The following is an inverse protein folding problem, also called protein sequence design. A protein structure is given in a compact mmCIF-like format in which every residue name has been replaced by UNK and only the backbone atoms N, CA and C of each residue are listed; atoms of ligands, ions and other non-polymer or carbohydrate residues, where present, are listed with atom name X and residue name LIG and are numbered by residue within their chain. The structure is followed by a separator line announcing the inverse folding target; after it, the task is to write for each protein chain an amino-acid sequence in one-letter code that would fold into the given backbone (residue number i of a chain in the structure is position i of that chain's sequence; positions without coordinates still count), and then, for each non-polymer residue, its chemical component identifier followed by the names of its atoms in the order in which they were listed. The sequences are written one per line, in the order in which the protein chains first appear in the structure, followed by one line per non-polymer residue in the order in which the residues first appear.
data_IF_483633595085
#
_entry.id   IF_483633595085
#
_cell.length_a   1.000
_cell.length_b   1.000
_cell.length_c   1.000
_cell.angle_alpha   90.00
_cell.angle_beta   90.00
_cell.angle_gamma   90.00
#
_symmetry.space_group_name_H-M   'P 1'
#
loop_
_entity.id
_entity.type
_entity.pdbx_description
1 polymer ?
#
# COMPACT_ATOMS: atom_id res chain seq x y z
N UNK A 1 23.45 -4.08 1.94
CA UNK A 1 23.06 -3.56 2.75
C UNK A 1 23.65 -2.11 3.38
N UNK A 2 24.81 -2.33 3.47
CA UNK A 2 26.20 -1.33 3.87
C UNK A 2 25.93 -0.11 2.72
N UNK A 3 26.63 -0.68 1.57
CA UNK A 3 26.41 0.68 0.49
C UNK A 3 25.47 1.35 0.47
N UNK A 4 24.02 1.01 0.48
CA UNK A 4 23.31 1.87 0.51
C UNK A 4 22.80 2.70 1.87
N UNK A 5 23.19 2.40 3.05
CA UNK A 5 23.27 2.98 3.86
C UNK A 5 24.23 4.39 3.72
N UNK A 6 25.82 3.93 3.63
CA UNK A 6 26.63 4.60 2.86
C UNK A 6 26.24 6.02 1.97
N UNK A 7 25.37 5.47 1.02
CA UNK A 7 25.11 6.39 0.28
C UNK A 7 23.76 7.23 0.19
N UNK A 8 23.10 6.65 1.42
CA UNK A 8 22.28 7.60 1.96
C UNK A 8 22.58 8.73 2.21
N UNK A 9 23.59 8.19 3.64
CA UNK A 9 24.03 9.52 4.54
C UNK A 9 24.71 10.37 3.47
N UNK A 10 25.77 9.81 2.68
CA UNK A 10 26.72 10.52 2.11
C UNK A 10 26.28 11.65 0.72
N UNK A 11 24.80 10.77 0.00
CA UNK A 11 24.36 11.62 -1.75
C UNK A 11 22.82 12.10 -0.59
N UNK A 12 22.11 12.00 0.23
CA UNK A 12 20.97 12.37 0.20
C UNK A 12 20.48 13.65 -0.27
N UNK A 13 21.04 14.81 0.31
CA UNK A 13 20.94 16.44 -0.20
C UNK A 13 21.42 16.66 -2.05
N UNK A 14 21.53 16.01 -2.80
CA UNK A 14 22.04 16.11 -3.83
C UNK A 14 20.75 14.79 -4.70
N UNK A 15 20.87 13.61 -4.26
CA UNK A 15 19.88 12.81 -4.89
C UNK A 15 18.46 12.78 -4.77
N UNK A 16 18.03 13.54 -3.46
CA UNK A 16 16.72 13.41 -3.10
C UNK A 16 16.35 14.14 -4.12
N UNK A 17 16.76 15.87 -4.70
CA UNK A 17 15.61 16.26 -5.93
C UNK A 17 15.74 16.01 -6.49
N UNK A 18 16.59 15.22 -7.22
CA UNK A 18 16.69 14.90 -8.92
C UNK A 18 16.17 13.41 -8.47
N UNK A 19 15.66 12.95 -7.48
CA UNK A 19 15.00 11.35 -7.90
C UNK A 19 13.37 11.83 -7.33
N UNK A 20 12.95 13.03 -7.12
CA UNK A 20 12.05 13.17 -6.85
C UNK A 20 11.34 14.30 -8.26
N UNK A 21 12.17 14.71 -8.89
CA UNK A 21 12.38 15.29 -10.21
C UNK A 21 11.52 14.06 -11.11
N UNK A 22 12.51 12.84 -11.16
CA UNK A 22 12.63 11.98 -12.32
C UNK A 22 11.19 10.88 -11.77
N UNK A 23 10.59 11.49 -10.94
CA UNK A 23 9.22 10.53 -10.73
C UNK A 23 7.89 11.46 -11.40
N UNK A 24 8.54 12.53 -12.10
CA UNK A 24 7.78 13.18 -13.39
C UNK A 24 8.38 12.58 -14.72
N UNK A 25 8.94 12.18 -14.90
CA UNK A 25 9.58 11.49 -16.33
C UNK A 25 8.72 10.75 -16.98
N UNK A 26 8.40 11.00 -18.49
CA UNK A 26 7.20 10.01 -19.16
C UNK A 26 7.47 8.69 -18.99
N UNK A 27 9.41 8.45 -19.27
CA UNK A 27 9.42 6.91 -19.13
C UNK A 27 9.21 5.43 -17.67
N UNK A 28 8.28 4.75 -18.48
CA UNK A 28 7.90 4.48 -17.22
C UNK A 28 9.06 3.45 -16.47
N UNK A 29 10.24 3.34 -17.00
CA UNK A 29 11.61 2.60 -16.35
C UNK A 29 12.28 3.61 -15.77
N UNK A 30 12.22 4.76 -16.16
CA UNK A 30 13.17 5.82 -15.29
C UNK A 30 12.29 6.32 -13.88
N UNK A 31 10.86 6.73 -13.76
CA UNK A 31 10.35 6.78 -12.72
C UNK A 31 10.18 5.32 -11.59
N UNK A 32 9.92 4.93 -12.23
CA UNK A 32 10.30 3.48 -11.36
C UNK A 32 11.30 2.98 -10.57
N UNK A 33 12.48 3.18 -11.68
CA UNK A 33 13.71 3.25 -10.76
C UNK A 33 14.05 4.26 -9.76
N UNK A 34 13.13 5.27 -10.29
CA UNK A 34 13.67 6.67 -9.00
C UNK A 34 12.27 5.98 -7.66
N UNK A 35 11.62 5.65 -7.66
CA UNK A 35 10.86 4.89 -6.61
C UNK A 35 11.66 4.10 -5.96
N UNK A 36 12.18 3.22 -6.64
CA UNK A 36 13.30 1.99 -5.99
C UNK A 36 14.66 3.19 -5.17
N UNK A 37 15.21 3.95 -5.75
CA UNK A 37 16.24 4.77 -5.05
C UNK A 37 15.39 5.38 -4.01
N UNK A 38 14.35 6.02 -4.02
CA UNK A 38 13.80 6.67 -3.25
C UNK A 38 13.97 5.86 -1.71
N UNK A 39 13.42 4.40 -2.21
CA UNK A 39 13.09 3.84 -0.58
C UNK A 39 14.37 3.39 -0.06
N UNK A 40 15.76 3.60 -0.66
CA UNK A 40 17.35 3.62 0.03
C UNK A 40 17.28 4.29 1.34
N UNK A 41 16.38 5.60 0.87
CA UNK A 41 16.92 6.66 2.06
C UNK A 41 16.02 6.42 3.02
N UNK A 42 15.22 5.02 3.18
CA UNK A 42 14.46 5.49 4.61
C UNK A 42 13.31 6.06 5.00
N UNK A 43 13.42 6.68 6.17
CA UNK A 43 12.02 7.47 7.06
C UNK A 43 12.96 8.72 6.39
N UNK A 44 13.72 9.32 5.87
CA UNK A 44 14.14 10.39 5.58
C UNK A 44 13.29 11.57 4.75
N UNK A 45 13.02 10.14 3.43
CA UNK A 45 12.04 10.47 2.41
C UNK A 45 10.83 10.68 2.34
N UNK A 46 10.09 10.46 3.65
CA UNK A 46 8.64 10.21 4.40
C UNK A 46 8.26 11.71 4.16
N UNK A 47 8.56 12.70 4.91
CA UNK A 47 8.05 13.95 4.78
C UNK A 47 8.03 14.43 2.92
N UNK A 48 9.00 14.57 2.50
CA UNK A 48 9.49 14.94 0.85
C UNK A 48 8.31 14.30 0.16
N UNK A 49 8.17 13.38 0.37
CA UNK A 49 7.01 12.28 -0.83
C UNK A 49 5.28 12.50 -0.14
N UNK A 50 5.30 13.12 1.51
CA UNK A 50 4.21 13.35 1.78
C UNK A 50 4.02 14.56 0.81
N UNK A 51 4.48 15.54 1.19
CA UNK A 51 4.51 16.72 0.51
C UNK A 51 4.31 17.00 -0.67
N UNK A 52 4.93 16.08 -2.04
CA UNK A 52 5.00 16.18 -3.09
C UNK A 52 3.55 15.37 -3.47
N UNK A 53 3.62 14.32 -2.67
CA UNK A 53 1.93 14.05 -2.81
C UNK A 53 0.73 14.99 -3.02
N UNK A 54 1.03 15.52 -1.89
CA UNK A 54 0.20 16.78 -1.41
C UNK A 54 -0.17 17.79 -2.13
N UNK A 55 0.87 17.99 -2.64
CA UNK A 55 1.23 19.64 -3.69
C UNK A 55 0.88 19.32 -5.10
N UNK A 56 1.21 17.71 -5.87
CA UNK A 56 1.00 17.52 -7.40
C UNK A 56 -0.33 17.14 -7.85
N UNK A 57 -0.64 17.65 -9.19
CA UNK A 57 -2.19 17.21 -9.46
C UNK A 57 -1.20 16.28 -10.41
N UNK A 58 -0.57 15.52 -10.89
CA UNK A 58 0.49 14.39 -11.57
C UNK A 58 -0.30 13.12 -10.97
N UNK A 59 -1.86 12.66 -11.41
CA UNK A 59 -1.40 10.87 -11.09
C UNK A 59 -0.57 9.80 -10.71
N UNK A 60 0.27 10.11 -11.68
CA UNK A 60 1.39 8.75 -11.65
C UNK A 60 2.24 9.15 -10.73
N UNK A 61 2.90 10.64 -10.60
CA UNK A 61 3.52 11.11 -9.37
C UNK A 61 3.03 10.71 -8.08
N UNK A 62 1.84 10.69 -7.84
CA UNK A 62 1.16 10.64 -6.60
C UNK A 62 0.98 9.06 -5.97
N UNK A 63 1.02 7.97 -7.34
CA UNK A 63 1.01 6.67 -7.19
C UNK A 63 2.74 6.26 -7.12
N UNK A 64 3.22 7.12 -7.68
CA UNK A 64 5.07 6.35 -7.18
C UNK A 64 5.50 6.88 -5.61
N UNK A 65 4.56 8.09 -5.31
CA UNK A 65 4.68 8.49 -3.69
C UNK A 65 4.28 7.74 -3.02
N UNK A 66 2.97 7.21 -3.23
CA UNK A 66 2.42 6.08 -2.68
C UNK A 66 3.38 4.66 -2.77
N UNK A 67 3.86 4.46 -4.19
CA UNK A 67 4.89 2.90 -3.95
C UNK A 67 6.20 3.13 -2.90
N UNK A 68 6.63 3.96 -3.19
CA UNK A 68 7.66 4.58 -2.73
C UNK A 68 7.30 4.28 -1.27
N UNK A 69 6.50 3.91 -0.33
CA UNK A 69 6.91 3.86 1.11
C UNK A 69 6.59 1.98 1.17
N UNK A 70 6.43 1.48 -0.03
CA UNK A 70 6.56 -0.32 -0.33
C UNK A 70 7.97 -0.63 0.08
N UNK A 71 8.75 0.52 -1.02
CA UNK A 71 10.37 0.59 -1.15
C UNK A 71 10.89 0.50 -0.07
N UNK A 72 10.50 1.87 0.86
CA UNK A 72 11.08 1.76 2.60
C UNK A 72 10.93 0.88 3.16
N UNK A 73 9.62 0.48 3.28
CA UNK A 73 9.51 -0.67 4.42
C UNK A 73 10.17 -1.97 3.68
N UNK A 74 10.17 -2.11 2.71
CA UNK A 74 10.93 -3.39 1.99
C UNK A 74 12.05 -3.39 2.72
N UNK A 75 12.95 -2.15 2.42
CA UNK A 75 14.98 -1.60 2.69
C UNK A 75 14.60 -1.83 4.28
N UNK A 76 13.19 -1.23 4.90
CA UNK A 76 13.79 -0.86 6.44
C UNK A 76 12.42 -1.60 7.33
N UNK A 77 12.45 -2.80 7.20
CA UNK A 77 11.67 -3.94 7.59
C UNK A 77 10.73 -3.17 9.34
N UNK A 78 11.83 -2.37 10.03
CA UNK A 78 11.41 -1.83 11.55
C UNK A 78 10.73 -0.65 11.70
N UNK A 79 10.41 -0.09 10.18
CA UNK A 79 9.88 1.61 10.24
C UNK A 79 8.58 1.54 10.76
N UNK A 80 8.31 2.60 11.11
CA UNK A 80 7.06 3.12 11.72
C UNK A 80 6.79 3.72 10.65
N UNK A 81 5.57 4.49 9.79
CA UNK A 81 4.73 4.93 9.39
C UNK A 81 4.38 6.19 9.65
N UNK A 82 4.75 7.10 10.01
CA UNK A 82 4.36 8.55 10.90
C UNK A 82 2.17 8.59 9.59
N UNK A 83 1.54 9.00 10.87
CA UNK A 83 0.19 8.99 10.76
C UNK A 83 0.02 10.02 9.73
N UNK A 84 0.47 10.98 8.96
CA UNK A 84 0.95 11.26 7.59
C UNK A 84 0.49 10.48 6.86
N UNK A 85 1.43 9.26 6.72
CA UNK A 85 1.54 8.78 5.77
C UNK A 85 0.05 7.60 5.40
N UNK A 86 -0.41 7.21 6.65
CA UNK A 86 -1.65 6.25 6.82
C UNK A 86 -2.84 7.49 6.10
N UNK A 87 -2.79 8.40 7.09
CA UNK A 87 -3.54 9.76 5.93
C UNK A 87 -3.26 10.05 4.61
N UNK A 88 -2.04 9.65 4.04
CA UNK A 88 -1.67 10.48 2.72
C UNK A 88 -2.04 8.39 2.16
N UNK A 89 -2.54 7.32 2.54
CA UNK A 89 -3.02 6.15 1.95
C UNK A 89 -4.49 6.61 1.79
N UNK A 90 -5.09 6.62 3.16
CA UNK A 90 -6.42 6.95 2.90
C UNK A 90 -7.05 7.63 1.84
N UNK A 91 -6.33 9.24 1.33
CA UNK A 91 -6.73 9.61 0.49
C UNK A 91 -6.57 9.36 -0.83
N UNK A 92 -5.33 8.45 -1.12
CA UNK A 92 -4.95 8.21 -2.29
C UNK A 92 -6.21 6.61 -2.62
N UNK A 93 -6.63 5.95 -1.92
CA UNK A 93 -7.79 5.25 -1.74
C UNK A 93 -8.86 5.61 -2.18
N UNK A 94 -9.00 7.04 -1.84
CA UNK A 94 -10.14 7.97 -1.86
C UNK A 94 -10.11 8.90 -3.36
N UNK A 95 -8.99 8.66 -3.91
CA UNK A 95 -8.66 9.58 -5.42
C UNK A 95 -9.36 8.85 -6.38
N UNK A 96 -10.04 9.47 -7.20
CA UNK A 96 -11.16 9.32 -8.82
C UNK A 96 -10.38 8.61 -9.29
N UNK A 97 -8.61 8.94 -9.56
CA UNK A 97 -7.79 8.11 -10.97
C UNK A 97 -7.76 6.92 -10.04
N UNK A 98 -7.99 5.71 -10.96
CA UNK A 98 -7.60 4.24 -10.47
C UNK A 98 -6.08 3.86 -10.38
N UNK A 99 -4.78 4.56 -10.91
CA UNK A 99 -3.42 4.48 -10.72
C UNK A 99 -3.63 4.88 -9.32
N UNK A 100 -4.01 5.60 -8.74
CA UNK A 100 -3.58 6.14 -7.65
C UNK A 100 -4.30 5.03 -6.34
N UNK A 101 -5.86 5.01 -6.59
CA UNK A 101 -6.61 4.26 -5.71
C UNK A 101 -6.06 2.78 -5.57
N UNK A 102 -5.77 2.47 -6.93
CA UNK A 102 -4.46 1.18 -7.07
C UNK A 102 -3.54 0.97 -6.34
N UNK A 103 -2.59 1.98 -6.77
CA UNK A 103 -1.47 1.92 -5.34
C UNK A 103 -1.40 1.70 -4.22
N UNK A 104 -2.46 2.51 -3.77
CA UNK A 104 -2.94 2.55 -2.37
C UNK A 104 -3.48 1.70 -1.91
N UNK A 105 -4.35 0.44 -2.60
CA UNK A 105 -4.53 -0.90 -2.30
C UNK A 105 -3.40 -1.91 -2.60
N UNK A 106 -2.59 -1.94 -2.99
CA UNK A 106 -1.25 -2.73 -3.11
C UNK A 106 -0.41 -2.03 -1.81
N UNK A 107 -0.29 -0.88 -1.77
CA UNK A 107 0.14 -0.50 -0.37
C UNK A 107 -0.25 -1.16 0.70
N UNK A 108 -1.09 -0.99 1.12
CA UNK A 108 -2.16 -1.06 2.00
C UNK A 108 -2.38 -2.73 2.33
N UNK A 109 -2.29 -3.62 1.23
CA UNK A 109 -1.99 -5.33 1.03
C UNK A 109 -0.83 -5.19 1.70
N UNK A 110 0.11 -4.40 1.23
CA UNK A 110 1.55 -5.08 1.53
C UNK A 110 1.61 -4.45 3.47
N UNK A 111 0.94 -3.20 3.90
CA UNK A 111 1.30 -3.28 4.87
C UNK A 111 0.58 -3.75 5.98
N UNK A 112 -0.54 -4.45 5.55
CA UNK A 112 -1.43 -5.19 6.36
C UNK A 112 -0.91 -6.59 7.07
N UNK A 113 0.69 -6.83 6.29
CA UNK A 113 1.20 -7.85 6.67
C UNK A 113 2.60 -7.23 7.44
N UNK A 114 2.60 -6.52 7.88
CA UNK A 114 3.80 -5.68 8.93
C UNK A 114 2.91 -5.79 10.10
N UNK A 115 3.82 -6.68 11.32
CA UNK A 115 3.06 -6.25 12.56
C UNK A 115 3.23 -4.45 13.22
N UNK A 116 3.95 -3.41 12.41
CA UNK A 116 3.66 -2.13 13.29
C UNK A 116 2.57 -1.68 12.23
N UNK A 117 2.31 -2.02 11.42
CA UNK A 117 1.52 -1.03 10.44
C UNK A 117 -0.36 -2.02 10.05
N UNK A 118 -0.04 -3.53 10.63
CA UNK A 118 -1.45 -4.02 9.99
C UNK A 118 -2.45 -3.84 11.14
N UNK A 119 -2.46 -3.09 12.56
CA UNK A 119 -3.28 -2.90 12.85
C UNK A 119 -4.12 -1.39 12.68
N UNK A 120 -3.62 -0.67 12.16
CA UNK A 120 -3.96 0.81 11.38
C UNK A 120 -4.80 0.81 10.02
N UNK A 121 -4.47 -0.37 8.99
CA UNK A 121 -4.59 -0.42 7.67
C UNK A 121 -5.49 -1.82 7.40
N UNK A 122 -5.50 -2.23 8.07
CA UNK A 122 -6.40 -3.54 8.35
C UNK A 122 -8.12 -3.17 8.31
N UNK A 123 -8.33 -2.13 9.10
CA UNK A 123 -9.87 -1.68 9.15
C UNK A 123 -10.33 -0.68 7.99
N UNK A 124 -9.16 0.24 7.58
CA UNK A 124 -9.31 0.07 6.09
C UNK A 124 -9.61 -0.43 4.81
N UNK A 125 -8.91 -1.66 4.90
CA UNK A 125 -8.91 -2.85 3.73
C UNK A 125 -9.99 -3.60 3.94
N UNK A 126 -10.51 -3.58 5.39
CA UNK A 126 -12.16 -3.91 5.65
C UNK A 126 -13.06 -3.47 5.33
N UNK A 127 -13.19 -1.88 4.83
CA UNK A 127 -13.77 -0.53 4.71
C UNK A 127 -14.33 -0.63 3.35
N UNK A 128 -13.11 -1.12 2.43
CA UNK A 128 -13.03 -1.02 0.83
C UNK A 128 -13.54 -2.53 0.59
N UNK A 129 -13.97 -3.71 1.59
CA UNK A 129 -14.68 -4.77 1.18
C UNK A 129 -16.15 -4.63 0.67
N UNK A 130 -16.44 -3.49 1.72
CA UNK A 130 -18.04 -2.50 1.71
C UNK A 130 -18.14 -1.96 0.63
N UNK A 131 -17.16 -1.74 -0.25
CA UNK A 131 -17.05 -0.34 -1.39
C UNK A 131 -18.26 -1.57 -2.61
N UNK A 132 -18.49 -0.57 -2.98
CA UNK A 132 -19.22 -0.86 -4.73
C UNK A 132 -18.09 -1.05 -5.65
N UNK A 133 -16.95 -0.93 -5.48
CA UNK A 133 -15.97 -1.31 -6.65
C UNK A 133 -15.55 -2.40 -6.45
N UNK A 134 -16.31 -3.18 -7.57
CA UNK A 134 -15.67 -4.82 -7.22
C UNK A 134 -14.08 -5.61 -7.32
N UNK A 135 -13.21 -4.44 -8.33
CA UNK A 135 -11.81 -4.66 -8.53
C UNK A 135 -11.36 -4.41 -7.24
N UNK A 136 -11.90 -3.51 -6.47
CA UNK A 136 -11.40 -2.42 -5.21
C UNK A 136 -11.25 -3.91 -3.83
N UNK A 137 -13.07 -4.51 -4.34
CA UNK A 137 -13.45 -5.52 -3.12
C UNK A 137 -12.43 -6.87 -3.31
N UNK A 138 -12.18 -7.13 -4.44
CA UNK A 138 -11.39 -8.53 -4.74
C UNK A 138 -9.89 -7.80 -4.73
N UNK A 139 -9.57 -6.90 -4.55
CA UNK A 139 -7.88 -6.50 -4.24
C UNK A 139 -7.77 -6.70 -2.84
N UNK A 140 -8.76 -5.83 -2.14
CA UNK A 140 -9.00 -6.15 -0.34
C UNK A 140 -9.19 -6.99 -0.27
N UNK A 141 -10.11 -8.36 -0.03
CA UNK A 141 -9.99 -9.32 -0.01
C UNK A 141 -8.83 -10.53 -0.07
N UNK A 142 -8.18 -10.26 -1.49
CA UNK A 142 -6.93 -10.88 -1.33
C UNK A 142 -6.02 -10.35 -0.94
N UNK A 143 -5.47 -9.08 -0.47
CA UNK A 143 -4.72 -8.55 0.39
C UNK A 143 -5.15 -9.62 2.27
N UNK A 144 -6.28 -9.39 2.28
CA UNK A 144 -6.85 -9.56 3.81
C UNK A 144 -6.81 -11.53 3.83
N UNK A 145 -7.22 -12.12 2.47
CA UNK A 145 -7.10 -13.86 2.90
C UNK A 145 -5.93 -14.20 3.44
N UNK A 146 -4.03 -13.53 3.49
CA UNK A 146 -3.26 -13.89 3.76
C UNK A 146 -2.72 -13.11 5.70
N UNK A 147 -4.52 -12.54 6.57
CA UNK A 147 -3.92 -12.26 7.79
C UNK A 147 -4.47 -12.67 8.63
N UNK A 148 -3.85 -13.04 9.49
CA UNK A 148 -4.53 -13.43 10.83
C UNK A 148 -5.25 -12.21 11.38
N UNK A 149 -6.64 -12.12 11.36
CA UNK A 149 -7.52 -11.15 12.06
C UNK A 149 -8.67 -11.39 12.46
N UNK A 150 -9.14 -11.50 13.88
CA UNK A 150 -10.62 -12.14 14.21
C UNK A 150 -11.40 -10.34 12.86
N UNK A 151 -11.38 -9.49 13.24
CA UNK A 151 -11.70 -8.70 12.48
C UNK A 151 -12.42 -8.56 10.95
N UNK A 152 -11.01 -9.40 10.14
CA UNK A 152 -11.24 -9.97 8.45
C UNK A 152 -11.97 -11.05 8.69
N UNK A 153 -11.89 -12.24 9.87
CA UNK A 153 -12.63 -13.36 10.05
C UNK A 153 -14.54 -13.02 9.66
N UNK A 154 -14.50 -11.75 10.96
CA UNK A 154 -16.10 -11.32 10.55
C UNK A 154 -16.64 -10.56 9.36
N UNK A 155 -15.84 -10.28 8.59
CA UNK A 155 -16.19 -9.56 7.33
C UNK A 155 -15.93 -10.48 6.33
N UNK A 156 -15.04 -11.23 5.99
CA UNK A 156 -15.32 -11.96 5.27
C UNK A 156 -16.76 -13.19 6.02
N UNK A 157 -16.93 -13.52 6.52
CA UNK A 157 -18.59 -14.63 7.23
C UNK A 157 -19.38 -13.32 7.03
N UNK A 158 -19.62 -12.06 6.86
CA UNK A 158 -20.66 -11.51 6.73
C UNK A 158 -20.73 -11.41 5.39
N UNK A 159 -20.06 -11.13 4.58
CA UNK A 159 -20.07 -11.11 3.17
C UNK A 159 -20.60 -12.08 2.46
N UNK A 160 -19.81 -13.35 3.09
CA UNK A 160 -20.53 -14.66 2.67
C UNK A 160 -22.11 -15.02 2.15
N UNK A 161 -22.35 -14.30 3.73
CA UNK A 161 -23.85 -14.74 4.32
C UNK A 161 -24.60 -13.23 3.80
N UNK A 162 -24.27 -12.32 3.06
CA UNK A 162 -24.66 -11.35 1.73
C UNK A 162 -25.41 -11.59 0.90
N UNK A 163 -26.69 -11.84 0.63
CA UNK A 163 -27.05 -12.03 -1.21
C UNK A 163 -26.51 -11.47 -1.93
N UNK A 164 -26.24 -10.06 -1.48
CA UNK A 164 -26.28 -8.88 -2.91
C UNK A 164 -24.55 -8.72 -3.24
N UNK A 165 -24.25 -10.19 -2.39
CA UNK A 165 -22.05 -10.13 -2.76
C UNK A 165 -22.69 -10.67 -3.92
N UNK A 166 -21.55 -10.02 -4.67
CA UNK A 166 -20.97 -10.06 -6.15
C UNK A 166 -21.02 -11.77 -6.47
N UNK A 167 -21.47 -12.64 -7.25
CA UNK A 167 -20.37 -14.39 -7.65
C UNK A 167 -19.65 -14.51 -7.37
N UNK A 168 -18.36 -13.55 -8.24
CA UNK A 168 -17.30 -13.53 -8.41
C UNK A 168 -16.21 -13.60 -6.63
N UNK A 169 -16.99 -12.23 -6.41
CA UNK A 169 -16.44 -11.98 -4.89
C UNK A 169 -16.61 -13.15 -3.70
N UNK A 170 -17.83 -13.88 -3.90
CA UNK A 170 -18.04 -14.96 -3.40
C UNK A 170 -17.42 -15.92 -3.67
N UNK A 171 -17.09 -16.89 -4.92
CA UNK A 171 -16.07 -17.86 -5.00
C UNK A 171 -14.86 -17.32 -4.67
N UNK A 172 -14.20 -16.17 -4.67
CA UNK A 172 -12.57 -15.66 -3.91
C UNK A 172 -12.75 -15.98 -2.28
N UNK A 173 -13.95 -15.20 -2.07
CA UNK A 173 -13.91 -15.37 -0.59
C UNK A 173 -14.24 -16.70 0.21
N UNK A 174 -14.70 -17.70 -0.55
CA UNK A 174 -14.78 -19.35 0.12
C UNK A 174 -13.36 -19.84 -0.04
N UNK A 175 -12.67 -19.45 -1.57
CA UNK A 175 -10.85 -19.88 -1.69
C UNK A 175 -10.26 -19.39 -0.67
N UNK A 176 -10.62 -17.81 -0.14
CA UNK A 176 -9.27 -17.50 0.84
C UNK A 176 -9.86 -17.71 2.29
N UNK A 177 -11.31 -18.72 2.28
CA UNK A 177 -11.22 -18.98 3.76
C UNK A 177 -10.88 -20.54 3.97
N UNK A 178 -11.29 -20.94 3.27
CA UNK A 178 -10.73 -22.20 2.90
C UNK A 178 -9.10 -22.21 3.35
N UNK A 179 -8.59 -21.23 2.51
CA UNK A 179 -6.85 -20.87 3.06
C UNK A 179 -6.35 -20.38 4.15
N UNK A 180 -7.60 -19.61 5.19
CA UNK A 180 -6.82 -19.09 6.13
C UNK A 180 -7.68 -20.50 7.25
N UNK A 181 -8.31 -21.30 7.13
CA UNK A 181 -8.64 -22.28 7.92
C UNK A 181 -7.02 -23.56 7.77
N UNK A 182 -6.49 -23.20 6.37
CA UNK A 182 -5.38 -24.28 6.43
C UNK A 182 -4.14 -23.64 6.83
N UNK A 183 -3.72 -22.14 7.48
CA UNK A 183 -2.63 -21.53 7.68
C UNK A 183 -3.18 -20.91 8.96
N UNK A 184 -4.21 -20.81 9.84
CA UNK A 184 -4.27 -20.56 10.85
C UNK A 184 -5.45 -21.12 11.73
N UNK A 185 -6.11 -22.09 11.66
CA UNK A 185 -7.21 -22.75 12.17
C UNK A 185 -6.26 -24.38 12.63
N UNK A 186 -5.51 -24.35 13.45
CA UNK A 186 -4.74 -25.26 13.84
C UNK A 186 -4.39 -25.32 15.61
#
# INVERSE_FOLDING_TARGET
MEACVVMSENYFDEALPRLLELLNDPDPTIYRTAVKGLGVFGHRVLFPLLDLFNTTSNCTVKACCIKAFVQIAVNFPDVVFPEQAITALQLALDDENPVVSQSALMTLGYFSKQEHEKARVIPMLVQVCNSANIAHVQSAVMSLAEVESTQVDKCFASMINTDSTDPLIKEILESSMSRRQSLFGG
#
